data_IF_266230225302
#
_entry.id   IF_266230225302
#
_cell.length_a   1.000
_cell.length_b   1.000
_cell.length_c   1.000
_cell.angle_alpha   90.00
_cell.angle_beta   90.00
_cell.angle_gamma   90.00
#
_symmetry.space_group_name_H-M   'P 1'
#
loop_
_entity.id
_entity.type
_entity.pdbx_description
1 polymer ?
#
# COMPACT_ATOMS: atom_id res chain seq x y z
N UNK A 1 16.01 0.44 41.15
CA UNK A 1 14.26 -0.19 41.35
C UNK A 1 13.88 0.44 43.00
N UNK A 2 13.87 1.75 43.12
CA UNK A 2 13.18 2.14 44.62
C UNK A 2 12.01 2.86 44.38
N UNK A 3 11.77 3.09 43.16
CA UNK A 3 10.57 4.85 42.84
C UNK A 3 8.94 3.52 42.67
N UNK A 4 8.83 2.31 42.29
CA UNK A 4 7.50 1.73 42.35
C UNK A 4 6.91 0.98 43.22
N UNK A 5 7.80 0.98 44.78
CA UNK A 5 7.67 0.14 45.88
C UNK A 5 6.37 1.36 46.58
N UNK A 6 6.68 2.66 46.70
CA UNK A 6 5.73 3.27 47.34
C UNK A 6 4.43 3.79 46.92
N UNK A 7 3.39 3.40 46.22
CA UNK A 7 2.23 3.21 45.60
C UNK A 7 1.30 2.33 46.48
N UNK A 8 1.88 1.32 46.90
CA UNK A 8 1.10 -0.01 47.08
C UNK A 8 0.69 0.01 48.40
N UNK A 9 0.94 1.31 49.37
CA UNK A 9 0.79 0.61 50.34
C UNK A 9 -0.24 1.67 51.28
N UNK A 10 -0.93 2.49 50.60
CA UNK A 10 -2.13 3.34 51.34
C UNK A 10 -3.56 3.05 49.97
N UNK A 11 -3.84 1.79 50.66
CA UNK A 11 -5.97 1.65 50.39
C UNK A 11 -6.50 0.78 50.81
N UNK A 12 -6.89 0.97 51.95
CA UNK A 12 -7.57 -0.44 52.56
C UNK A 12 -8.85 0.40 52.31
N UNK A 13 -10.05 -0.60 51.63
CA UNK A 13 -11.32 -0.93 51.68
C UNK A 13 -10.80 -1.51 50.05
N UNK A 14 -11.82 -2.79 50.41
CA UNK A 14 -12.78 -3.89 49.87
C UNK A 14 -12.30 -5.62 49.82
N UNK A 15 -13.31 -5.78 50.72
CA UNK A 15 -13.26 -7.34 50.82
C UNK A 15 -14.10 -8.03 49.29
N UNK A 16 -14.02 -9.50 48.84
CA UNK A 16 -14.32 -9.67 47.70
C UNK A 16 -15.14 -10.76 48.43
N UNK A 17 -16.96 -10.64 47.95
CA UNK A 17 -17.65 -11.97 48.08
C UNK A 17 -17.63 -12.52 46.86
N UNK A 18 -16.71 -14.07 46.83
CA UNK A 18 -17.16 -15.16 45.93
C UNK A 18 -18.62 -15.48 44.78
N UNK A 19 -18.48 -15.43 43.63
CA UNK A 19 -19.81 -15.52 43.02
C UNK A 19 -19.16 -16.84 42.00
N UNK A 20 -18.95 -17.88 42.49
CA UNK A 20 -19.15 -18.56 41.13
C UNK A 20 -20.23 -18.37 40.22
N UNK A 21 -19.67 -17.98 38.63
CA UNK A 21 -20.50 -18.18 37.42
C UNK A 21 -19.59 -19.55 36.46
N UNK A 22 -20.18 -20.12 35.97
CA UNK A 22 -20.31 -21.50 35.14
C UNK A 22 -20.60 -20.41 33.91
N UNK A 23 -19.38 -20.51 32.73
CA UNK A 23 -19.82 -20.23 31.62
C UNK A 23 -19.13 -21.02 30.66
N UNK A 24 -19.73 -22.07 30.27
CA UNK A 24 -19.33 -22.70 28.58
C UNK A 24 -19.26 -22.09 27.38
N UNK A 25 -17.53 -22.49 27.04
CA UNK A 25 -17.39 -21.68 25.71
C UNK A 25 -17.30 -22.78 24.80
N UNK A 26 -17.54 -23.17 24.10
CA UNK A 26 -17.52 -23.75 23.11
C UNK A 26 -16.83 -23.25 22.05
N UNK A 27 -15.50 -23.52 21.56
CA UNK A 27 -14.56 -22.79 20.38
C UNK A 27 -14.69 -23.82 19.52
N UNK A 28 -14.68 -23.75 18.16
CA UNK A 28 -13.94 -24.33 17.23
C UNK A 28 -12.92 -23.09 16.27
N UNK A 29 -12.29 -22.66 16.44
CA UNK A 29 -11.11 -22.41 15.85
C UNK A 29 -9.76 -23.61 15.12
N UNK A 30 -10.20 -24.01 13.72
CA UNK A 30 -9.12 -24.70 13.50
C UNK A 30 -8.38 -24.11 12.53
N UNK A 31 -7.05 -23.64 13.33
CA UNK A 31 -6.13 -23.87 12.52
C UNK A 31 -5.33 -24.44 11.49
N UNK A 32 -5.33 -24.48 9.94
CA UNK A 32 -4.39 -25.11 9.37
C UNK A 32 -2.61 -24.90 9.52
N UNK A 33 -2.11 -25.35 9.99
CA UNK A 33 -0.42 -25.16 9.69
C UNK A 33 -0.49 -26.21 8.89
N UNK A 34 0.38 -25.90 7.62
CA UNK A 34 0.77 -26.51 6.57
C UNK A 34 2.41 -26.37 6.80
N UNK A 35 3.11 -27.47 7.44
CA UNK A 35 4.54 -27.76 7.58
C UNK A 35 4.67 -28.26 6.41
N UNK A 36 5.54 -27.69 5.28
CA UNK A 36 6.52 -27.86 3.83
C UNK A 36 7.94 -28.44 4.48
N UNK A 37 7.98 -29.92 4.44
CA UNK A 37 9.36 -30.46 4.49
C UNK A 37 9.89 -30.81 3.52
N UNK A 38 10.98 -30.62 2.70
CA UNK A 38 11.39 -30.81 1.41
C UNK A 38 12.16 -31.93 2.04
N UNK A 39 12.05 -32.84 0.96
CA UNK A 39 13.41 -34.07 0.88
C UNK A 39 12.90 -34.57 -0.44
N UNK A 40 14.03 -34.70 -1.79
CA UNK A 40 14.43 -35.05 -2.95
C UNK A 40 13.53 -36.52 -2.84
N UNK A 41 13.46 -37.20 -4.44
CA UNK A 41 13.89 -37.83 -5.67
C UNK A 41 13.41 -37.83 -6.90
N UNK A 42 13.40 -38.44 -7.49
CA UNK A 42 13.26 -38.65 -8.72
C UNK A 42 12.64 -39.79 -9.38
N UNK A 43 11.43 -39.92 -10.12
CA UNK A 43 12.26 -41.12 -11.43
C UNK A 43 10.33 -41.13 -11.68
N UNK A 44 10.02 -41.57 -13.04
CA UNK A 44 8.90 -41.71 -13.34
C UNK A 44 8.39 -43.00 -14.20
N UNK A 45 7.20 -43.70 -13.77
CA UNK A 45 6.69 -44.77 -14.26
C UNK A 45 5.21 -44.59 -14.25
N UNK A 46 4.55 -45.05 -15.57
CA UNK A 46 3.31 -44.76 -15.70
C UNK A 46 2.15 -45.61 -15.24
N UNK A 47 1.10 -45.86 -14.43
CA UNK A 47 0.11 -47.26 -14.48
C UNK A 47 -1.44 -46.21 -14.83
N UNK A 48 -1.62 -46.90 -15.43
CA UNK A 48 -3.17 -46.97 -15.99
C UNK A 48 -3.98 -47.95 -14.66
N UNK A 49 -5.15 -46.94 -14.21
CA UNK A 49 -6.18 -47.43 -13.86
C UNK A 49 -7.89 -46.54 -14.12
N UNK A 50 -8.50 -47.27 -14.80
CA UNK A 50 -9.84 -46.86 -15.01
C UNK A 50 -10.79 -47.17 -14.00
N UNK A 51 -11.62 -46.26 -13.33
CA UNK A 51 -12.29 -46.56 -12.90
C UNK A 51 -13.54 -45.53 -12.89
N UNK A 52 -14.85 -46.25 -12.84
CA UNK A 52 -15.91 -45.93 -13.64
C UNK A 52 -16.71 -44.98 -12.73
N UNK A 53 -17.62 -44.05 -13.39
CA UNK A 53 -18.88 -43.47 -13.03
C UNK A 53 -19.46 -42.05 -12.22
N UNK A 54 -19.92 -41.51 -12.84
CA UNK A 54 -20.94 -40.16 -12.45
C UNK A 54 -20.52 -39.26 -11.32
N UNK A 55 -20.34 -37.85 -11.77
CA UNK A 55 -21.39 -36.89 -11.69
C UNK A 55 -21.35 -35.63 -12.42
N UNK A 56 -21.84 -34.59 -12.95
CA UNK A 56 -21.52 -33.29 -13.43
C UNK A 56 -20.71 -32.28 -12.79
N UNK A 57 -19.76 -31.82 -13.31
CA UNK A 57 -19.06 -30.46 -13.06
C UNK A 57 -19.10 -29.53 -14.03
N UNK A 58 -19.51 -28.76 -14.41
CA UNK A 58 -19.87 -27.74 -15.86
C UNK A 58 -18.11 -27.27 -15.28
N UNK A 59 -17.16 -27.19 -16.00
CA UNK A 59 -15.92 -26.81 -16.09
C UNK A 59 -15.77 -25.65 -17.57
N UNK A 60 -15.84 -24.81 -17.27
CA UNK A 60 -15.44 -23.42 -17.79
C UNK A 60 -14.50 -23.51 -17.98
N UNK A 61 -13.76 -24.09 -19.01
CA UNK A 61 -12.01 -23.71 -19.39
C UNK A 61 -12.22 -22.59 -19.89
N UNK A 62 -11.01 -21.74 -19.63
CA UNK A 62 -11.10 -20.53 -19.95
C UNK A 62 -9.47 -20.07 -19.94
N UNK A 63 -8.83 -20.41 -20.69
CA UNK A 63 -7.38 -20.21 -20.98
C UNK A 63 -7.31 -20.10 -22.42
N UNK A 64 -7.32 -18.83 -22.96
CA UNK A 64 -6.40 -18.60 -24.03
C UNK A 64 -5.25 -17.67 -23.66
N UNK A 65 -4.30 -18.57 -23.92
CA UNK A 65 -3.12 -18.12 -23.84
C UNK A 65 -2.32 -17.26 -25.47
N UNK A 66 -2.07 -16.31 -24.99
CA UNK A 66 -1.51 -15.41 -26.35
C UNK A 66 0.17 -16.46 -26.75
N UNK A 67 -0.08 -16.81 -28.42
CA UNK A 67 0.83 -17.12 -29.01
C UNK A 67 1.59 -15.56 -28.95
N UNK A 68 3.11 -15.95 -28.23
CA UNK A 68 4.42 -15.22 -28.72
C UNK A 68 5.41 -16.28 -29.72
N UNK A 69 5.57 -15.53 -30.67
CA UNK A 69 7.02 -15.94 -31.33
C UNK A 69 8.09 -15.18 -31.35
N UNK A 70 8.83 -16.55 -30.78
CA UNK A 70 10.34 -16.30 -30.74
C UNK A 70 11.22 -16.06 -31.98
N UNK A 71 11.87 -14.93 -32.78
CA UNK A 71 12.87 -14.92 -33.63
C UNK A 71 14.07 -14.27 -33.39
N UNK A 72 15.00 -14.58 -32.98
CA UNK A 72 16.70 -14.33 -32.84
C UNK A 72 17.05 -14.87 -34.00
N UNK A 73 18.03 -14.57 -34.63
CA UNK A 73 18.92 -13.00 -35.18
C UNK A 73 19.66 -13.49 -36.10
N UNK A 74 20.93 -12.55 -36.20
CA UNK A 74 22.00 -12.22 -37.71
C UNK A 74 21.14 -11.82 -38.81
N UNK A 75 22.24 -10.97 -39.36
CA UNK A 75 23.82 -9.84 -39.08
C UNK A 75 23.56 -9.35 -40.54
N UNK A 76 24.24 -8.54 -40.08
CA UNK A 76 24.93 -6.75 -40.88
C UNK A 76 24.10 -6.68 -42.31
N UNK A 77 23.76 -5.86 -42.67
CA UNK A 77 24.74 -4.86 -43.81
C UNK A 77 24.46 -3.46 -44.01
N UNK A 78 25.08 -3.19 -44.54
CA UNK A 78 25.73 -1.37 -44.58
C UNK A 78 24.81 -0.91 -45.82
N UNK A 79 24.30 0.75 -45.42
CA UNK A 79 24.22 1.54 -46.54
C UNK A 79 23.03 1.42 -47.24
N UNK A 80 21.80 1.79 -46.71
CA UNK A 80 20.39 2.56 -47.89
C UNK A 80 20.27 3.92 -47.65
N UNK A 81 19.88 4.58 -48.56
CA UNK A 81 19.94 6.23 -48.60
C UNK A 81 18.38 6.57 -48.23
N UNK A 82 18.62 7.92 -46.65
CA UNK A 82 17.90 8.38 -46.15
C UNK A 82 16.81 8.89 -47.50
N UNK A 83 15.51 8.57 -48.08
CA UNK A 83 14.19 9.21 -48.62
C UNK A 83 13.91 10.18 -47.84
N UNK A 84 14.50 11.48 -47.79
CA UNK A 84 13.65 12.81 -47.57
C UNK A 84 11.96 12.95 -47.50
N UNK A 85 11.10 12.75 -46.92
CA UNK A 85 9.83 13.09 -46.87
C UNK A 85 9.70 14.88 -47.16
N UNK A 86 9.29 15.07 -48.45
CA UNK A 86 9.21 16.05 -49.36
C UNK A 86 7.80 16.37 -48.54
N UNK A 87 7.23 17.82 -49.01
CA UNK A 87 6.25 18.09 -48.81
C UNK A 87 4.66 17.62 -49.08
N UNK A 88 4.18 16.65 -48.24
CA UNK A 88 2.82 16.36 -48.60
C UNK A 88 2.10 17.45 -47.90
N UNK A 89 2.34 18.72 -47.59
CA UNK A 89 1.08 19.69 -47.65
C UNK A 89 1.34 20.50 -48.44
N UNK A 90 1.78 20.59 -49.61
CA UNK A 90 1.32 21.64 -50.60
C UNK A 90 0.35 20.71 -51.63
N UNK A 91 -0.20 19.65 -51.65
CA UNK A 91 -1.15 18.73 -52.41
C UNK A 91 -2.57 18.76 -52.27
N UNK A 92 -2.48 19.55 -50.90
CA UNK A 92 -3.73 19.57 -50.13
C UNK A 92 -4.62 21.24 -50.98
N UNK A 93 -3.75 21.66 -51.30
CA UNK A 93 -4.22 23.34 -51.74
C UNK A 93 -4.20 23.36 -53.05
N UNK A 94 -4.18 22.56 -54.27
CA UNK A 94 -4.81 22.52 -55.44
C UNK A 94 -6.31 21.58 -55.78
N UNK A 95 -6.92 20.94 -54.80
CA UNK A 95 -8.13 20.66 -55.32
C UNK A 95 -9.20 21.39 -54.53
N UNK A 96 -9.87 22.58 -54.96
CA UNK A 96 -11.12 23.00 -54.77
C UNK A 96 -11.77 22.14 -56.30
N UNK A 97 -12.23 21.29 -55.35
CA UNK A 97 -13.59 20.36 -55.83
C UNK A 97 -14.35 21.02 -54.93
N UNK A 98 -15.60 21.13 -55.64
CA UNK A 98 -16.99 21.52 -55.73
C UNK A 98 -17.21 20.74 -53.95
N UNK A 99 -17.82 21.38 -53.22
CA UNK A 99 -18.25 21.14 -51.96
C UNK A 99 -19.04 20.17 -52.47
N UNK A 100 -19.20 18.31 -51.90
CA UNK A 100 -20.13 17.68 -52.38
C UNK A 100 -21.08 17.87 -50.93
N UNK A 101 -22.46 17.77 -51.74
CA UNK A 101 -23.66 17.65 -50.89
C UNK A 101 -23.34 16.61 -49.70
N UNK A 102 -23.29 17.50 -48.48
CA UNK A 102 -23.47 16.57 -47.31
C UNK A 102 -24.21 14.83 -47.43
N UNK A 103 -23.38 13.86 -47.14
CA UNK A 103 -23.91 12.66 -47.84
C UNK A 103 -25.03 12.60 -47.69
N UNK A 104 -25.85 12.44 -49.06
CA UNK A 104 -27.57 11.84 -49.53
C UNK A 104 -27.94 11.03 -48.69
N UNK A 105 -27.23 9.64 -47.66
CA UNK A 105 -27.30 9.29 -47.17
C UNK A 105 -26.88 9.19 -45.26
N UNK A 106 -25.84 10.30 -45.00
CA UNK A 106 -25.55 10.35 -43.66
C UNK A 106 -26.97 10.21 -42.59
N UNK A 107 -27.73 10.64 -42.65
CA UNK A 107 -29.34 10.87 -42.19
C UNK A 107 -29.75 9.47 -42.25
N UNK A 108 -29.52 8.27 -42.88
CA UNK A 108 -30.38 7.04 -43.08
C UNK A 108 -29.63 6.21 -42.07
N UNK A 109 -27.71 6.43 -41.51
CA UNK A 109 -27.30 5.75 -40.95
C UNK A 109 -27.13 5.74 -39.20
N UNK A 110 -27.97 4.93 -38.82
CA UNK A 110 -27.62 5.44 -37.04
C UNK A 110 -26.46 5.38 -36.40
N UNK A 111 -25.42 6.33 -36.29
CA UNK A 111 -24.33 6.11 -35.86
C UNK A 111 -23.88 6.68 -34.29
N UNK A 112 -23.23 6.02 -33.13
CA UNK A 112 -23.11 6.35 -31.96
C UNK A 112 -22.85 7.74 -32.22
N UNK A 113 -23.71 8.57 -31.15
CA UNK A 113 -23.42 9.88 -31.06
C UNK A 113 -22.98 9.38 -29.44
N UNK A 114 -21.58 10.29 -29.22
CA UNK A 114 -21.34 10.35 -27.83
C UNK A 114 -20.44 12.14 -27.28
N UNK A 115 -20.91 12.21 -26.42
CA UNK A 115 -19.94 13.34 -25.84
C UNK A 115 -18.85 13.34 -25.29
N UNK A 116 -18.16 11.75 -24.73
CA UNK A 116 -17.11 11.10 -24.51
C UNK A 116 -15.69 11.77 -25.83
N UNK A 117 -15.08 12.44 -25.02
CA UNK A 117 -14.08 12.51 -26.01
C UNK A 117 -13.03 11.16 -26.24
N UNK A 118 -12.86 11.28 -27.45
CA UNK A 118 -11.78 10.27 -27.57
C UNK A 118 -9.87 10.11 -27.26
N UNK A 119 -9.79 11.37 -26.71
CA UNK A 119 -8.79 11.24 -26.10
C UNK A 119 -8.95 11.60 -24.46
N UNK A 120 -8.09 10.79 -23.42
CA UNK A 120 -8.72 10.95 -22.02
C UNK A 120 -8.31 11.94 -21.35
N UNK A 121 -7.47 13.01 -21.77
CA UNK A 121 -7.05 13.91 -21.17
C UNK A 121 -6.97 14.09 -19.36
N UNK A 122 -6.10 12.90 -19.00
CA UNK A 122 -6.17 12.29 -17.90
C UNK A 122 -5.77 13.56 -16.68
N UNK A 123 -4.92 14.08 -17.30
CA UNK A 123 -4.43 15.50 -16.45
C UNK A 123 -5.04 15.99 -15.86
N UNK A 124 -6.25 16.47 -16.81
CA UNK A 124 -6.98 17.73 -16.55
C UNK A 124 -8.47 16.84 -15.52
N UNK A 125 -8.89 15.92 -16.32
CA UNK A 125 -10.20 14.80 -16.22
C UNK A 125 -10.02 14.31 -14.54
N UNK A 126 -8.77 13.43 -14.24
CA UNK A 126 -8.88 12.77 -12.62
C UNK A 126 -8.93 13.56 -11.62
N UNK A 127 -8.06 15.02 -11.88
CA UNK A 127 -8.46 15.80 -10.79
C UNK A 127 -10.07 16.38 -10.31
N UNK A 128 -10.48 16.35 -12.01
CA UNK A 128 -12.30 16.49 -11.40
C UNK A 128 -13.05 15.09 -10.65
N UNK A 129 -12.52 14.16 -11.39
CA UNK A 129 -13.31 12.67 -11.10
C UNK A 129 -12.91 12.68 -9.31
N UNK A 130 -11.77 13.30 -9.18
CA UNK A 130 -11.47 12.78 -7.50
C UNK A 130 -11.95 14.41 -6.56
N UNK A 131 -11.82 15.31 -7.21
CA UNK A 131 -13.22 16.87 -6.65
C UNK A 131 -14.26 15.89 -6.21
N UNK A 132 -15.20 15.48 -7.71
CA UNK A 132 -16.28 14.64 -7.51
C UNK A 132 -16.19 13.88 -6.31
N UNK A 133 -15.59 12.73 -6.20
CA UNK A 133 -15.41 11.89 -5.00
C UNK A 133 -15.28 12.46 -3.26
N UNK A 134 -14.42 13.28 -3.60
CA UNK A 134 -14.32 14.08 -2.07
C UNK A 134 -15.44 14.45 -1.87
N UNK A 135 -16.01 15.85 -2.77
CA UNK A 135 -17.29 16.58 -2.59
C UNK A 135 -18.55 15.88 -2.10
N UNK A 136 -18.77 14.55 -2.61
CA UNK A 136 -19.84 13.93 -2.30
C UNK A 136 -19.06 12.69 -1.17
N UNK A 137 -18.14 12.96 -0.65
CA UNK A 137 -17.87 11.73 0.06
C UNK A 137 -18.32 10.69 -0.31
N UNK A 138 -17.77 9.88 -1.69
CA UNK A 138 -18.41 9.23 -2.35
C UNK A 138 -17.36 7.53 -1.31
N UNK A 139 -16.53 7.73 -1.24
CA UNK A 139 -15.78 6.32 -0.33
C UNK A 139 -16.87 5.95 1.20
N UNK A 140 -17.01 7.13 1.83
CA UNK A 140 -17.74 7.26 3.01
C UNK A 140 -19.12 6.78 2.76
N UNK A 141 -19.91 7.29 2.06
CA UNK A 141 -21.01 6.88 1.57
C UNK A 141 -21.33 5.06 1.02
N UNK A 142 -20.14 4.91 0.07
CA UNK A 142 -20.38 2.79 -0.12
C UNK A 142 -20.20 2.53 0.99
N UNK A 143 -19.04 2.55 2.05
CA UNK A 143 -18.79 1.93 2.32
C UNK A 143 -19.57 1.71 3.84
N UNK A 144 -20.65 2.74 3.66
CA UNK A 144 -22.14 2.51 4.87
C UNK A 144 -22.99 2.02 4.55
N UNK A 145 -23.20 2.23 2.96
CA UNK A 145 -24.25 1.44 2.33
C UNK A 145 -23.80 -0.01 2.56
N UNK A 146 -22.71 -0.71 2.30
CA UNK A 146 -22.28 -2.14 2.22
C UNK A 146 -22.86 -2.80 3.45
N UNK A 147 -23.83 -3.86 3.56
CA UNK A 147 -24.16 -4.79 4.34
C UNK A 147 -23.55 -5.75 5.11
N UNK A 148 -22.70 -6.45 3.97
CA UNK A 148 -22.00 -7.75 4.35
C UNK A 148 -21.03 -7.90 5.69
N UNK A 149 -19.66 -7.09 5.89
CA UNK A 149 -19.45 -7.48 6.65
C UNK A 149 -17.73 -6.52 6.44
N UNK A 150 -17.04 -6.48 7.82
CA UNK A 150 -16.25 -5.55 7.89
C UNK A 150 -14.55 -6.49 7.09
N UNK A 151 -13.85 -5.56 6.22
CA UNK A 151 -12.62 -6.12 5.63
C UNK A 151 -11.82 -4.93 5.47
N UNK A 152 -10.73 -5.80 6.59
CA UNK A 152 -9.86 -4.18 7.01
C UNK A 152 -8.35 -4.88 6.47
N UNK A 153 -7.76 -3.85 5.88
CA UNK A 153 -6.58 -4.14 5.05
C UNK A 153 -5.87 -3.38 6.18
N UNK A 154 -5.04 -3.95 6.81
CA UNK A 154 -3.47 -3.15 7.30
C UNK A 154 -2.78 -2.59 6.56
N UNK A 155 -2.37 -1.22 6.72
CA UNK A 155 -1.55 -0.33 6.04
C UNK A 155 -0.04 -0.74 6.21
N UNK A 156 0.99 -1.18 5.74
CA UNK A 156 2.45 -0.74 6.21
C UNK A 156 2.43 0.22 5.92
N UNK A 157 3.13 0.92 7.33
CA UNK A 157 3.27 2.49 6.97
C UNK A 157 4.59 3.07 6.58
N UNK A 158 4.48 3.54 5.01
CA UNK A 158 5.79 4.01 5.13
C UNK A 158 6.99 4.75 6.02
N UNK A 159 7.94 5.41 5.62
CA UNK A 159 8.67 5.87 6.22
C UNK A 159 8.19 7.87 6.20
N UNK A 160 8.21 8.59 6.76
CA UNK A 160 7.89 9.69 6.46
C UNK A 160 9.55 10.78 6.62
N UNK A 161 10.50 10.33 5.36
CA UNK A 161 11.30 10.57 5.15
C UNK A 161 11.78 11.58 4.18
N UNK A 162 10.59 11.56 2.81
CA UNK A 162 11.21 12.08 1.59
C UNK A 162 9.99 11.81 0.87
N UNK A 163 9.88 12.03 -0.48
CA UNK A 163 9.17 11.88 -1.67
C UNK A 163 8.50 10.86 -1.80
N UNK A 164 7.77 10.22 -2.52
CA UNK A 164 7.13 9.40 -3.20
C UNK A 164 7.94 9.00 -4.52
N UNK A 165 7.76 7.77 -4.52
CA UNK A 165 8.70 6.89 -5.33
C UNK A 165 8.10 5.76 -6.21
N UNK A 166 8.33 5.09 -7.41
CA UNK A 166 7.60 3.74 -8.09
C UNK A 166 7.01 3.05 -6.47
N UNK A 167 8.16 2.27 -6.11
CA UNK A 167 7.48 1.25 -5.49
C UNK A 167 6.32 1.80 -4.18
N UNK A 168 6.30 3.06 -3.74
CA UNK A 168 5.15 3.49 -3.22
C UNK A 168 3.58 3.02 -3.71
N UNK A 169 4.53 3.99 -5.00
CA UNK A 169 3.04 3.53 -6.09
C UNK A 169 2.47 2.30 -6.02
N UNK A 170 2.90 1.88 -6.63
CA UNK A 170 2.89 -0.11 -6.92
C UNK A 170 2.28 -0.79 -5.30
N UNK A 171 3.00 -0.43 -4.43
CA UNK A 171 2.44 -1.25 -3.11
C UNK A 171 0.94 -0.46 -2.97
N UNK A 172 0.93 0.80 -3.12
CA UNK A 172 -0.38 1.18 -2.39
C UNK A 172 -1.38 1.17 -3.09
N UNK A 173 -1.69 1.37 -4.79
CA UNK A 173 -2.20 1.15 -5.84
C UNK A 173 -2.59 -0.81 -5.85
N UNK A 174 -1.90 -1.36 -5.62
CA UNK A 174 -2.50 -3.41 -5.41
C UNK A 174 -3.19 -3.29 -4.01
N UNK A 175 -2.74 -2.10 -3.00
CA UNK A 175 -3.67 -2.25 -1.77
C UNK A 175 -5.28 -1.87 -2.32
N UNK A 176 -5.13 -0.50 -2.70
CA UNK A 176 -6.35 -0.07 -3.19
C UNK A 176 -7.33 -0.94 -4.40
N UNK A 177 -6.63 -1.51 -5.51
CA UNK A 177 -7.37 -2.44 -6.37
C UNK A 177 -8.16 -3.75 -5.27
N UNK A 178 -7.48 -4.08 -4.29
CA UNK A 178 -8.02 -4.97 -3.39
C UNK A 178 -9.00 -4.58 -2.59
N UNK A 179 -8.82 -3.68 -2.07
CA UNK A 179 -9.80 -2.63 -1.62
C UNK A 179 -11.33 -2.35 -2.27
N UNK A 180 -11.12 -1.87 -3.12
CA UNK A 180 -11.87 -1.49 -4.10
C UNK A 180 -13.06 -2.94 -4.57
N UNK A 181 -12.26 -4.43 -4.86
CA UNK A 181 -12.40 -5.23 -5.27
C UNK A 181 -13.90 -5.75 -4.48
N UNK A 182 -12.97 -5.18 -3.09
CA UNK A 182 -13.96 -6.01 -1.77
C UNK A 182 -15.07 -4.89 -1.80
N UNK A 183 -14.71 -3.48 -1.86
CA UNK A 183 -15.92 -2.74 -1.79
C UNK A 183 -17.19 -2.93 -2.39
N UNK A 184 -16.59 -3.34 -3.91
CA UNK A 184 -17.66 -3.77 -4.96
C UNK A 184 -18.62 -5.30 -4.51
N UNK A 185 -17.87 -5.74 -3.80
CA UNK A 185 -18.19 -7.02 -3.25
C UNK A 185 -19.39 -7.20 -2.00
N UNK A 186 -19.68 -5.65 -1.73
CA UNK A 186 -20.00 -5.54 -0.28
C UNK A 186 -19.77 -5.25 0.56
N UNK A 187 -18.79 -5.28 0.89
CA UNK A 187 -18.00 -5.34 1.91
C UNK A 187 -17.63 -3.91 2.72
N UNK A 188 -17.62 -3.85 3.79
CA UNK A 188 -16.75 -2.69 4.79
C UNK A 188 -15.83 -2.71 4.91
N UNK A 189 -15.43 -2.11 3.86
CA UNK A 189 -13.98 -1.62 3.75
C UNK A 189 -13.24 -1.10 4.68
N UNK A 190 -12.22 -1.44 5.51
CA UNK A 190 -11.78 -0.15 6.72
C UNK A 190 -10.00 -0.38 5.96
N UNK A 191 -10.18 0.56 5.75
CA UNK A 191 -8.31 1.44 4.87
C UNK A 191 -7.71 2.33 5.89
N UNK A 192 -7.16 1.86 6.67
CA UNK A 192 -6.32 3.55 7.66
C UNK A 192 -5.51 3.51 7.06
N UNK A 193 -4.52 4.41 6.16
CA UNK A 193 -2.98 4.49 6.05
C UNK A 193 -2.33 5.06 7.56
N UNK A 194 -1.09 5.30 7.72
CA UNK A 194 -0.56 5.35 8.59
C UNK A 194 1.02 5.46 7.66
N UNK A 195 2.00 6.12 9.04
CA UNK A 195 3.17 6.77 8.67
C UNK A 195 4.03 6.46 9.50
N UNK A 196 5.49 6.11 9.44
CA UNK A 196 6.80 6.11 10.49
C UNK A 196 7.29 7.26 10.93
N UNK A 197 7.39 7.64 11.91
CA UNK A 197 7.66 8.89 12.08
C UNK A 197 8.61 8.78 12.52
N UNK A 198 9.43 8.00 13.46
CA UNK A 198 10.51 7.93 14.40
C UNK A 198 11.83 7.30 13.51
N UNK A 199 12.44 7.16 14.03
CA UNK A 199 14.09 6.24 13.87
C UNK A 199 15.16 7.08 13.33
N UNK A 200 16.29 6.86 12.71
CA UNK A 200 17.57 7.26 12.37
C UNK A 200 17.50 8.05 11.24
N UNK A 201 16.60 7.15 10.30
CA UNK A 201 16.42 7.89 9.00
C UNK A 201 16.02 9.52 8.86
N UNK A 202 15.10 9.37 9.62
CA UNK A 202 14.36 10.69 9.88
C UNK A 202 15.49 12.05 10.51
N UNK A 203 15.81 11.79 11.41
CA UNK A 203 17.43 12.39 12.37
C UNK A 203 18.73 12.36 11.37
N UNK A 204 18.91 11.65 10.61
CA UNK A 204 19.98 12.01 9.94
C UNK A 204 19.02 12.89 8.96
N UNK A 205 17.95 13.04 8.01
CA UNK A 205 17.64 14.27 7.25
C UNK A 205 17.55 15.21 7.99
N UNK A 206 16.69 15.53 9.15
CA UNK A 206 17.37 16.73 9.91
C UNK A 206 18.45 17.14 10.00
N UNK A 207 19.51 16.64 10.31
CA UNK A 207 20.66 16.85 10.64
C UNK A 207 21.25 17.56 9.48
N UNK A 208 21.09 16.17 7.84
CA UNK A 208 22.12 16.99 7.07
C UNK A 208 20.92 18.32 6.46
N UNK A 209 19.97 18.86 7.11
CA UNK A 209 19.26 19.74 6.74
C UNK A 209 19.74 21.41 7.58
N UNK A 210 20.52 20.55 8.25
CA UNK A 210 20.91 22.13 9.46
C UNK A 210 22.37 22.11 9.08
N UNK A 211 22.51 23.88 9.28
CA UNK A 211 24.01 24.22 9.25
C UNK A 211 25.10 24.07 10.38
N UNK A 212 26.47 23.92 10.05
CA UNK A 212 27.35 23.33 11.34
C UNK A 212 27.00 24.04 12.18
N UNK A 213 26.93 25.19 12.23
CA UNK A 213 26.85 26.01 13.90
C UNK A 213 25.57 25.46 14.59
N UNK A 214 24.35 25.52 13.78
CA UNK A 214 23.27 24.90 14.74
C UNK A 214 23.20 23.74 14.92
N UNK A 215 24.27 22.64 14.34
CA UNK A 215 24.48 21.18 14.88
C UNK A 215 25.35 21.27 16.01
N UNK A 216 26.11 22.52 16.46
CA UNK A 216 27.20 22.29 17.77
C UNK A 216 25.79 22.99 19.24
N UNK A 217 24.90 23.51 18.51
CA UNK A 217 23.86 24.01 19.72
C UNK A 217 22.84 23.15 20.02
N UNK A 218 23.02 21.97 18.87
CA UNK A 218 21.57 20.77 19.29
C UNK A 218 21.86 19.63 20.60
N UNK A 219 20.54 20.08 21.22
CA UNK A 219 20.28 19.27 22.15
C UNK A 219 19.19 18.43 22.01
N UNK A 220 18.93 16.70 22.29
CA UNK A 220 18.41 15.96 21.99
C UNK A 220 16.56 16.45 22.12
N UNK A 221 16.25 17.15 22.84
CA UNK A 221 15.08 17.84 23.09
C UNK A 221 14.51 18.30 21.63
N UNK A 222 15.55 19.53 21.01
CA UNK A 222 15.57 20.31 19.94
C UNK A 222 15.55 19.50 18.97
N UNK A 223 16.52 18.61 18.82
CA UNK A 223 16.13 17.68 17.77
C UNK A 223 14.92 17.10 17.27
N UNK A 224 14.51 16.20 18.60
CA UNK A 224 13.16 15.46 18.67
C UNK A 224 12.08 16.28 17.90
N UNK A 225 12.27 17.78 18.43
CA UNK A 225 11.09 18.80 18.13
C UNK A 225 11.38 18.69 16.41
N UNK A 226 12.47 18.98 16.34
CA UNK A 226 12.84 19.41 14.96
C UNK A 226 12.26 18.24 14.12
N UNK A 227 12.31 16.78 14.57
CA UNK A 227 12.37 15.09 13.65
C UNK A 227 10.66 15.37 13.65
N UNK A 228 10.07 15.82 14.84
CA UNK A 228 8.32 15.46 14.23
C UNK A 228 7.98 16.54 13.75
N UNK A 229 8.44 17.79 13.56
CA UNK A 229 8.18 18.91 12.25
C UNK A 229 8.26 18.51 11.14
N UNK A 230 9.13 17.93 10.56
CA UNK A 230 9.80 17.56 9.19
C UNK A 230 9.32 16.52 8.84
N UNK A 231 9.11 15.11 10.00
CA UNK A 231 7.57 14.16 9.98
C UNK A 231 6.49 14.14 9.62
N UNK A 232 5.63 15.73 10.41
CA UNK A 232 4.56 15.89 10.26
C UNK A 232 4.47 16.41 8.85
N UNK A 233 5.83 17.38 8.35
CA UNK A 233 5.45 18.26 6.75
C UNK A 233 6.04 16.98 5.87
N UNK A 234 6.44 16.20 5.87
CA UNK A 234 6.17 15.03 4.98
C UNK A 234 5.06 14.09 5.05
N UNK A 235 4.84 13.64 5.73
CA UNK A 235 3.23 12.68 6.16
C UNK A 235 2.46 13.63 5.17
N UNK A 236 2.05 14.94 5.37
CA UNK A 236 1.34 16.27 3.97
C UNK A 236 1.25 16.01 2.89
N UNK A 237 2.94 16.06 2.54
CA UNK A 237 3.07 15.63 1.60
C UNK A 237 3.16 14.33 0.82
N UNK A 238 3.69 13.56 1.15
CA UNK A 238 3.11 12.10 1.04
C UNK A 238 1.73 11.89 0.60
N UNK A 239 0.86 12.23 1.82
CA UNK A 239 -0.63 12.07 1.93
C UNK A 239 -1.42 12.53 0.66
N UNK A 240 -1.00 13.88 0.30
CA UNK A 240 -1.99 14.65 -1.39
C UNK A 240 -0.90 13.94 -2.65
N UNK A 241 0.65 13.49 -2.59
CA UNK A 241 0.83 12.15 -3.63
C UNK A 241 -0.26 11.17 -3.39
N UNK A 242 -0.34 10.46 -2.29
CA UNK A 242 -1.10 9.36 -2.28
C UNK A 242 -2.73 9.49 -3.06
N UNK A 243 -3.24 9.98 -2.14
CA UNK A 243 -4.50 10.88 -2.88
C UNK A 243 -4.84 11.36 -4.49
N UNK A 244 -3.51 12.35 -4.95
CA UNK A 244 -3.28 12.21 -6.34
C UNK A 244 -3.37 11.00 -7.27
N UNK A 245 -2.53 9.47 -6.47
CA UNK A 245 -2.83 8.48 -6.94
C UNK A 245 -4.10 7.92 -7.16
N UNK A 246 -4.97 8.72 -6.65
CA UNK A 246 -6.41 8.05 -7.04
C UNK A 246 -7.05 7.42 -5.46
N UNK A 247 -5.69 7.01 -4.85
CA UNK A 247 -6.23 5.73 -3.67
C UNK A 247 -7.39 5.88 -2.32
N UNK A 248 -7.98 4.83 -2.51
CA UNK A 248 -9.66 5.43 -1.68
C UNK A 248 -9.03 4.91 -0.03
N UNK A 249 -8.73 5.55 0.79
CA UNK A 249 -8.48 5.65 2.10
C UNK A 249 -9.30 6.23 3.12
N UNK A 250 -9.36 6.03 4.20
CA UNK A 250 -9.37 7.49 5.77
C UNK A 250 -8.48 8.09 5.48
N UNK A 251 -8.20 9.07 4.94
CA UNK A 251 -7.20 10.39 4.98
C UNK A 251 -7.95 11.40 5.88
N UNK A 252 -8.50 11.01 6.57
CA UNK A 252 -9.27 11.94 7.73
C UNK A 252 -8.67 11.63 9.23
N UNK A 253 -8.04 10.68 9.83
CA UNK A 253 -8.27 9.89 10.95
C UNK A 253 -6.45 9.02 10.47
N UNK A 254 -5.42 9.47 9.39
CA UNK A 254 -4.38 8.61 9.85
C UNK A 254 -3.62 8.10 11.20
N UNK A 255 -2.88 7.32 11.06
CA UNK A 255 -2.63 6.58 12.68
C UNK A 255 -0.40 6.89 12.07
N UNK A 256 -0.42 7.75 12.83
CA UNK A 256 0.85 8.25 13.15
C UNK A 256 1.97 7.41 14.34
N UNK A 257 2.86 6.82 14.02
CA UNK A 257 4.02 6.13 14.67
C UNK A 257 4.17 7.13 15.82
N UNK A 258 3.95 8.72 15.93
CA UNK A 258 4.22 9.83 16.82
C UNK A 258 3.09 10.22 17.61
N UNK A 259 1.93 9.52 17.38
CA UNK A 259 0.62 10.09 18.38
C UNK A 259 0.93 9.43 19.62
N UNK A 260 0.61 10.15 20.21
CA UNK A 260 0.52 9.34 22.22
C UNK A 260 0.04 8.32 22.24
N UNK A 261 -1.45 8.05 21.22
CA UNK A 261 -2.29 7.13 22.09
C UNK A 261 -1.33 6.06 21.28
N UNK A 262 -0.23 5.89 20.20
CA UNK A 262 0.19 4.91 19.02
C UNK A 262 1.69 4.63 20.46
N UNK A 263 2.42 5.62 20.87
CA UNK A 263 3.06 5.81 21.70
C UNK A 263 2.90 4.62 23.06
N UNK A 264 2.12 5.07 23.65
CA UNK A 264 1.02 4.42 24.67
C UNK A 264 0.93 2.86 24.69
N UNK A 265 0.28 2.66 23.79
CA UNK A 265 0.07 1.49 23.00
C UNK A 265 1.68 0.55 23.14
N UNK A 266 2.70 0.95 22.37
CA UNK A 266 3.98 0.36 22.28
C UNK A 266 4.46 0.20 23.55
N UNK A 267 4.18 1.01 25.08
CA UNK A 267 4.85 1.08 25.94
C UNK A 267 3.82 -0.12 26.61
N UNK A 268 2.54 0.25 26.83
CA UNK A 268 1.72 -1.30 26.81
C UNK A 268 2.33 -2.54 26.48
N UNK A 269 2.23 -2.72 25.63
CA UNK A 269 3.50 -3.96 24.78
C UNK A 269 4.50 -4.32 25.23
N UNK A 270 5.42 -3.38 25.33
CA UNK A 270 6.37 -3.58 25.86
C UNK A 270 6.28 -3.92 27.05
N UNK A 271 5.31 -3.66 28.00
CA UNK A 271 5.17 -3.59 29.68
C UNK A 271 4.93 -5.12 29.82
N UNK A 272 3.94 -5.27 28.83
CA UNK A 272 3.52 -6.90 29.09
C UNK A 272 4.45 -7.93 28.85
N UNK A 273 5.29 -7.23 27.89
CA UNK A 273 6.36 -8.36 27.49
C UNK A 273 7.31 -8.49 28.49
N UNK A 274 7.86 -7.39 28.95
CA UNK A 274 8.69 -7.53 30.28
C UNK A 274 8.15 -8.34 31.30
N UNK A 275 6.80 -8.00 31.83
CA UNK A 275 6.07 -8.57 32.88
C UNK A 275 6.20 -10.17 32.73
N UNK A 276 5.67 -10.51 31.60
CA UNK A 276 5.79 -12.03 31.17
C UNK A 276 7.28 -12.29 31.24
N UNK A 277 8.25 -11.71 31.24
CA UNK A 277 9.60 -12.21 31.63
C UNK A 277 10.52 -12.16 29.81
N UNK A 278 9.68 -12.18 28.67
CA UNK A 278 10.49 -12.17 27.73
C UNK A 278 11.43 -11.17 27.03
N UNK A 279 11.70 -9.65 28.28
CA UNK A 279 12.36 -8.36 28.42
C UNK A 279 12.86 -8.63 29.52
N UNK A 280 14.93 -8.81 28.78
CA UNK A 280 15.83 -8.91 29.68
C UNK A 280 17.07 -8.06 29.24
N UNK A 281 17.83 -7.35 30.63
CA UNK A 281 19.05 -6.50 29.84
C UNK A 281 20.01 -7.54 30.08
N UNK A 282 21.02 -7.61 29.01
CA UNK A 282 22.11 -8.50 28.85
C UNK A 282 23.37 -7.61 27.79
N UNK A 283 24.31 -8.16 28.34
CA UNK A 283 25.38 -8.09 27.38
C UNK A 283 25.88 -9.04 26.47
N UNK A 284 25.85 -8.73 25.30
CA UNK A 284 26.66 -9.17 23.77
C UNK A 284 27.02 -8.30 22.88
N UNK A 285 27.89 -8.99 22.31
CA UNK A 285 28.56 -8.11 21.25
C UNK A 285 27.47 -8.27 20.36
N UNK A 286 27.53 -6.73 19.70
CA UNK A 286 26.70 -6.31 19.00
C UNK A 286 27.12 -5.46 17.65
N UNK A 287 26.58 -5.07 16.56
CA UNK A 287 26.86 -4.61 15.31
C UNK A 287 26.86 -3.28 15.99
N UNK A 288 27.83 -2.33 16.02
CA UNK A 288 27.78 -0.93 15.85
C UNK A 288 28.38 -0.12 14.61
N UNK A 289 27.44 0.66 14.51
CA UNK A 289 27.90 1.57 13.52
C UNK A 289 28.57 3.27 14.04
N UNK A 290 29.93 3.15 13.70
CA UNK A 290 30.53 4.26 14.32
C UNK A 290 29.82 5.78 13.53
N UNK A 291 29.20 5.35 12.27
CA UNK A 291 28.56 6.78 11.75
C UNK A 291 27.53 7.47 12.44
N UNK A 292 26.79 6.07 12.69
CA UNK A 292 25.53 6.46 13.66
C UNK A 292 25.28 6.39 15.50
N UNK A 293 26.57 5.72 15.58
CA UNK A 293 26.84 5.71 16.99
C UNK A 293 25.95 4.87 17.72
N UNK A 294 25.02 4.03 17.45
CA UNK A 294 24.49 3.62 17.53
C UNK A 294 24.46 1.59 17.24
N UNK A 295 24.01 1.00 18.32
CA UNK A 295 23.86 -0.55 17.84
C UNK A 295 22.89 -0.60 16.55
N UNK A 296 23.10 -1.50 15.82
CA UNK A 296 22.19 -1.94 15.19
C UNK A 296 21.50 -3.31 15.47
N UNK A 297 20.56 -4.03 14.77
CA UNK A 297 19.83 -4.80 14.79
C UNK A 297 19.89 -6.15 13.91
N UNK A 298 20.57 -7.25 13.49
CA UNK A 298 20.90 -8.05 12.85
C UNK A 298 19.67 -7.38 11.25
N UNK A 299 18.56 -7.45 11.48
CA UNK A 299 17.62 -7.04 9.64
C UNK A 299 18.30 -5.73 9.46
N UNK A 300 18.86 -4.97 10.04
CA UNK A 300 19.54 -3.68 9.43
C UNK A 300 20.71 -3.73 8.80
N UNK A 301 21.18 -4.93 8.59
CA UNK A 301 22.52 -5.00 7.94
C UNK A 301 22.32 -6.30 6.92
N UNK A 302 22.99 -5.08 5.60
CA UNK A 302 23.17 -6.03 4.25
C UNK A 302 23.89 -6.02 3.52
#
# INVERSE_FOLDING_TARGET
MSFFKSLAANSSVFTPREATMAMTQSSPYRVLLQRTGSSLRKTPSGNLFYFRESSSVQVFSLLKIAHYSNYSGEEFCSSSKRRSRGPVMAAKKASQGQKEEEGRYKHTVDLPKTTFGMRANALVREPEIQKLWDDHQVFKRVVNKNDRGKFVLHDGPPYANGDLHMGHALNKILKDIINRYKLLQNYKVQFVPGWDCHGLPIELKVLQSLDQDTRKDLTPLKLRAKAAKFAKATVKAQMSSFQRYGVWADWSNPYLTLDPEYEAAQIEVFGEMALKGYIYRGRKPVHWSPSSRTALAEAELE
#
